data_IF_385214643336
#
_entry.id   IF_385214643336
#
_cell.length_a   1.000
_cell.length_b   1.000
_cell.length_c   1.000
_cell.angle_alpha   90.00
_cell.angle_beta   90.00
_cell.angle_gamma   90.00
#
_symmetry.space_group_name_H-M   'P 1'
#
loop_
_entity.id
_entity.type
_entity.pdbx_description
1 polymer ?
#
# COMPACT_ATOMS: atom_id res chain seq x y z
N UNK A 1 16.45 -15.63 -4.89
CA UNK A 1 17.00 -14.86 -5.53
C UNK A 1 15.92 -14.25 -6.41
N UNK A 2 16.20 -13.18 -6.32
CA UNK A 2 15.23 -11.86 -7.33
C UNK A 2 16.01 -12.27 -8.89
N UNK A 3 15.35 -12.96 -9.39
CA UNK A 3 16.38 -13.09 -10.93
C UNK A 3 15.20 -12.05 -11.93
N UNK A 4 15.60 -11.22 -11.77
CA UNK A 4 15.26 -9.66 -12.54
C UNK A 4 15.34 -10.21 -13.95
N UNK A 5 14.48 -10.24 -14.85
CA UNK A 5 14.69 -10.78 -16.30
C UNK A 5 15.11 -9.99 -17.04
N UNK A 6 15.43 -10.63 -18.15
CA UNK A 6 16.37 -9.55 -19.23
C UNK A 6 15.33 -8.42 -20.21
N UNK A 7 15.70 -7.01 -20.05
CA UNK A 7 14.91 -6.33 -19.55
C UNK A 7 14.72 -5.83 -21.64
N UNK A 8 15.06 -6.31 -22.11
CA UNK A 8 14.94 -5.48 -23.68
C UNK A 8 13.31 -5.40 -24.34
N UNK A 9 12.46 -6.74 -23.05
CA UNK A 9 11.11 -6.77 -23.44
C UNK A 9 9.81 -5.54 -22.51
N UNK A 10 10.70 -4.76 -21.78
CA UNK A 10 10.23 -3.96 -20.65
C UNK A 10 10.09 -2.56 -21.48
N UNK A 11 9.01 -2.11 -22.15
CA UNK A 11 8.95 -1.03 -23.20
C UNK A 11 8.55 0.16 -21.95
N UNK A 12 9.80 0.83 -21.67
CA UNK A 12 9.86 1.66 -21.29
C UNK A 12 9.10 3.17 -21.93
N UNK A 13 8.11 3.60 -22.07
CA UNK A 13 7.43 4.13 -23.40
C UNK A 13 7.70 5.81 -22.75
N UNK A 14 8.47 6.34 -21.41
CA UNK A 14 8.74 7.61 -21.53
C UNK A 14 9.72 8.26 -21.32
N UNK A 15 10.15 9.35 -22.52
CA UNK A 15 11.40 9.99 -22.39
C UNK A 15 11.52 10.43 -20.46
N UNK A 16 12.11 9.89 -19.76
CA UNK A 16 12.29 10.38 -18.70
C UNK A 16 14.09 9.42 -18.58
N UNK A 17 14.62 10.11 -19.39
CA UNK A 17 16.16 9.31 -19.41
C UNK A 17 16.93 9.77 -18.39
N UNK A 18 16.73 10.70 -17.14
CA UNK A 18 17.05 11.39 -15.81
C UNK A 18 17.43 10.19 -15.07
N UNK A 19 15.70 9.17 -14.90
CA UNK A 19 14.91 8.87 -14.03
C UNK A 19 15.20 7.43 -14.52
N UNK A 20 14.53 6.93 -15.35
CA UNK A 20 14.66 5.83 -15.59
C UNK A 20 16.49 5.27 -16.31
N UNK A 21 16.92 4.46 -15.85
CA UNK A 21 18.39 3.85 -15.96
C UNK A 21 18.00 2.77 -16.63
N UNK A 22 18.73 1.94 -17.72
CA UNK A 22 18.47 0.96 -18.23
C UNK A 22 20.22 -0.10 -17.26
N UNK A 23 20.47 0.50 -16.41
CA UNK A 23 21.08 -0.39 -15.35
C UNK A 23 20.10 -0.36 -13.62
N UNK A 24 20.23 -1.19 -12.94
CA UNK A 24 19.87 -1.66 -11.54
C UNK A 24 20.55 -0.27 -10.80
N UNK A 25 19.59 0.38 -10.35
CA UNK A 25 19.92 1.90 -10.13
C UNK A 25 20.34 1.51 -8.44
N UNK A 26 19.15 0.68 -8.06
CA UNK A 26 19.03 -0.22 -6.83
C UNK A 26 19.43 -1.71 -6.57
N UNK A 27 20.56 -1.73 -6.20
CA UNK A 27 20.82 -3.67 -5.96
C UNK A 27 20.46 -3.99 -4.30
N UNK A 28 19.01 -4.25 -4.50
CA UNK A 28 18.27 -4.92 -3.34
C UNK A 28 19.30 -6.32 -2.84
N UNK A 29 20.06 -6.16 -2.02
CA UNK A 29 20.58 -7.79 -1.92
C UNK A 29 19.22 -8.27 -0.75
N UNK A 30 18.72 -9.27 -1.44
CA UNK A 30 17.67 -10.03 -0.60
C UNK A 30 17.67 -10.49 0.68
N UNK A 31 19.13 -10.34 1.22
CA UNK A 31 19.46 -10.90 2.87
C UNK A 31 19.06 -10.10 3.91
N UNK A 32 19.64 -8.77 3.14
CA UNK A 32 19.84 -7.39 4.31
C UNK A 32 18.34 -6.64 4.65
N UNK A 33 17.57 -6.87 3.72
CA UNK A 33 16.11 -5.90 3.40
C UNK A 33 15.32 -6.54 4.56
N UNK A 34 15.07 -7.51 5.01
CA UNK A 34 13.93 -7.52 6.06
C UNK A 34 14.78 -8.18 7.50
N UNK A 35 14.14 -6.99 8.71
CA UNK A 35 14.68 -7.80 10.31
C UNK A 35 13.53 -8.60 10.44
N UNK A 36 12.67 -8.84 9.67
CA UNK A 36 11.29 -9.75 10.13
C UNK A 36 10.59 -9.97 9.21
N UNK A 37 10.59 -11.48 8.67
CA UNK A 37 9.20 -11.42 7.59
C UNK A 37 8.83 -12.82 7.53
N UNK A 38 7.00 -12.53 7.77
CA UNK A 38 6.45 -13.68 7.90
C UNK A 38 6.16 -14.63 6.84
N UNK A 39 6.95 -14.40 5.50
CA UNK A 39 6.27 -14.44 4.23
C UNK A 39 5.96 -16.34 4.38
N UNK A 40 6.65 -17.26 4.93
CA UNK A 40 6.11 -18.26 5.21
C UNK A 40 5.20 -18.92 6.06
N UNK A 41 4.56 -17.52 7.48
CA UNK A 41 3.09 -17.86 7.97
C UNK A 41 2.63 -17.36 7.01
N UNK A 42 2.58 -16.56 5.77
CA UNK A 42 0.76 -16.36 5.26
C UNK A 42 0.84 -17.72 4.59
N UNK A 43 1.04 -19.12 4.62
CA UNK A 43 0.62 -20.06 3.90
C UNK A 43 1.71 -21.19 5.24
N UNK A 44 0.55 -21.86 6.11
CA UNK A 44 1.44 -22.91 6.93
C UNK A 44 0.46 -24.60 6.55
N UNK A 45 -0.24 -24.01 5.62
CA UNK A 45 -0.95 -25.53 5.11
C UNK A 45 -0.73 -25.64 3.96
N UNK A 46 -0.60 -27.32 3.65
CA UNK A 46 -0.93 -27.65 2.18
C UNK A 46 -1.94 -27.30 1.51
N UNK A 47 -2.96 -26.60 1.81
CA UNK A 47 -4.38 -26.04 1.22
C UNK A 47 -3.93 -24.09 1.55
N UNK A 48 -2.91 -23.81 1.22
CA UNK A 48 -3.07 -22.57 0.85
C UNK A 48 -3.79 -21.80 -0.33
N UNK A 49 -5.54 -21.64 -0.85
CA UNK A 49 -6.07 -21.73 -0.91
C UNK A 49 -5.71 -19.78 -1.57
N UNK A 50 -6.22 -19.85 -2.48
CA UNK A 50 -6.06 -18.34 -3.31
C UNK A 50 -6.86 -16.95 -2.18
N UNK A 51 -6.51 -15.76 -1.97
CA UNK A 51 -6.67 -15.25 -1.23
C UNK A 51 -7.24 -13.97 -2.02
N UNK A 52 -8.92 -13.77 -1.28
CA UNK A 52 -9.23 -12.43 -2.52
C UNK A 52 -9.02 -11.14 -2.10
N UNK A 53 -8.42 -11.17 -0.97
CA UNK A 53 -8.11 -9.31 -0.89
C UNK A 53 -6.44 -9.49 0.27
N UNK A 54 -5.42 -9.06 -0.34
CA UNK A 54 -4.22 -8.90 1.03
C UNK A 54 -4.12 -7.58 1.22
N UNK A 55 -4.05 -6.76 1.90
CA UNK A 55 -4.45 -5.70 3.24
C UNK A 55 -2.17 -5.60 3.28
N UNK A 56 -1.76 -4.36 2.91
CA UNK A 56 -0.80 -4.20 3.09
C UNK A 56 -0.63 -2.49 3.40
N UNK A 57 -0.68 -2.59 5.02
CA UNK A 57 -0.48 -1.50 5.93
C UNK A 57 0.64 -0.83 6.09
N UNK A 58 1.34 -0.12 5.49
CA UNK A 58 2.22 1.06 5.77
C UNK A 58 2.12 1.57 7.28
N UNK A 59 2.86 1.67 8.75
CA UNK A 59 2.73 1.57 9.94
C UNK A 59 4.06 2.32 10.16
N UNK A 60 4.08 3.18 11.60
CA UNK A 60 5.43 3.77 12.21
C UNK A 60 5.22 2.62 12.76
N UNK A 61 7.00 2.77 13.02
CA UNK A 61 7.30 1.04 14.17
C UNK A 61 6.52 1.59 15.80
N UNK A 62 6.46 3.23 16.04
CA UNK A 62 5.61 2.86 17.48
C UNK A 62 4.29 2.88 17.53
N UNK A 63 3.17 2.56 16.28
CA UNK A 63 1.91 2.82 16.54
C UNK A 63 1.48 1.75 16.40
N UNK A 64 1.88 0.36 17.50
CA UNK A 64 1.98 -0.98 18.07
C UNK A 64 0.05 -0.61 18.63
N UNK A 65 -0.52 0.11 18.98
CA UNK A 65 -1.93 0.34 19.45
C UNK A 65 -2.67 0.64 17.67
N UNK A 66 -2.08 1.37 17.26
CA UNK A 66 -3.04 1.81 15.97
C UNK A 66 -3.53 0.09 15.12
N UNK A 67 -1.96 -0.42 15.18
CA UNK A 67 -2.16 -2.16 14.20
C UNK A 67 -2.69 -2.83 15.12
N UNK A 68 -3.01 -2.58 16.08
CA UNK A 68 -3.94 -3.37 17.36
C UNK A 68 -5.58 -3.02 17.01
N UNK A 69 -5.44 -1.64 16.92
CA UNK A 69 -7.02 -1.24 16.32
C UNK A 69 -7.21 -1.54 15.01
N UNK A 70 -6.75 -1.57 14.46
CA UNK A 70 -6.50 -2.14 12.77
C UNK A 70 -7.32 -3.87 12.89
N UNK A 71 -6.60 -4.75 13.63
CA UNK A 71 -6.61 -5.58 13.52
C UNK A 71 -8.13 -6.59 14.09
N UNK A 72 -8.60 -5.44 15.65
CA UNK A 72 -10.15 -5.43 16.26
C UNK A 72 -10.48 -4.75 15.35
N UNK A 73 -10.60 -4.24 13.86
CA UNK A 73 -11.66 -3.38 13.02
C UNK A 73 -11.37 -4.29 11.62
N UNK A 74 -11.39 -3.27 10.57
CA UNK A 74 -11.42 -3.61 9.56
C UNK A 74 -10.36 -4.42 8.78
N UNK A 75 -9.40 -4.50 9.60
CA UNK A 75 -8.17 -5.43 9.45
C UNK A 75 -7.93 -6.88 9.65
N UNK A 76 -9.06 -7.23 10.49
CA UNK A 76 -9.21 -8.58 11.08
C UNK A 76 -10.81 -9.02 10.87
N UNK A 77 -11.96 -8.14 10.91
CA UNK A 77 -13.03 -8.63 10.95
C UNK A 77 -13.27 -8.38 9.70
N UNK A 78 -13.91 -8.90 8.74
CA UNK A 78 -14.01 -9.45 7.49
C UNK A 78 -14.33 -10.39 7.12
N UNK A 79 -15.65 -10.70 6.26
CA UNK A 79 -15.85 -12.20 5.59
C UNK A 79 -15.53 -12.55 4.49
N UNK A 80 -14.57 -12.06 3.87
CA UNK A 80 -13.66 -11.89 3.26
C UNK A 80 -12.70 -12.63 3.39
N UNK A 81 -11.76 -14.08 2.38
CA UNK A 81 -10.91 -14.32 2.58
C UNK A 81 -9.50 -13.68 2.27
N UNK A 82 -9.03 -12.66 3.39
CA UNK A 82 -7.96 -11.66 3.40
C UNK A 82 -6.97 -11.80 4.29
N UNK A 83 -5.95 -11.42 4.34
CA UNK A 83 -5.11 -10.90 5.40
C UNK A 83 -4.76 -9.63 5.08
N UNK A 84 -4.07 -9.15 6.77
CA UNK A 84 -3.78 -7.84 6.70
C UNK A 84 -1.88 -7.91 7.32
N UNK A 85 -1.19 -7.17 6.69
CA UNK A 85 -0.09 -7.09 6.74
C UNK A 85 0.28 -5.89 7.29
N UNK A 86 1.08 -5.17 8.26
CA UNK A 86 2.43 -4.43 8.44
C UNK A 86 3.78 -4.23 7.88
N UNK A 87 3.89 -3.19 7.29
CA UNK A 87 5.16 -3.24 6.86
C UNK A 87 5.73 -1.66 7.32
N UNK A 88 6.82 -1.67 8.44
CA UNK A 88 7.26 -0.75 9.58
C UNK A 88 8.84 -0.85 8.83
N UNK A 89 9.31 0.40 9.17
CA UNK A 89 10.74 0.35 9.60
C UNK A 89 11.18 -0.08 10.97
N UNK A 90 12.81 0.04 10.95
CA UNK A 90 12.99 -0.05 12.60
C UNK A 90 13.44 1.58 13.19
N UNK A 91 13.91 1.08 14.52
CA UNK A 91 14.38 2.00 15.78
C UNK A 91 14.83 1.27 16.92
N UNK A 92 16.05 2.20 16.96
CA UNK A 92 16.98 1.58 17.99
C UNK A 92 16.18 1.78 19.15
N UNK A 93 16.51 0.42 19.70
CA UNK A 93 16.06 0.29 20.90
C UNK A 93 14.64 -0.08 21.09
N UNK A 94 13.73 -0.42 20.17
CA UNK A 94 12.36 -0.78 20.34
C UNK A 94 12.55 -2.45 20.00
N UNK A 95 13.44 -3.70 19.30
CA UNK A 95 13.36 -4.31 18.68
C UNK A 95 12.86 -5.90 19.66
N UNK A 96 12.93 -5.43 20.87
CA UNK A 96 12.17 -5.97 21.80
C UNK A 96 10.54 -6.55 21.81
N UNK A 97 10.09 -5.05 21.71
CA UNK A 97 8.98 -5.05 21.53
C UNK A 97 7.94 -5.33 20.20
N UNK A 98 9.08 -4.75 19.13
CA UNK A 98 8.59 -5.56 18.03
C UNK A 98 8.82 -7.00 18.00
N UNK A 99 9.58 -7.88 18.35
CA UNK A 99 10.02 -8.85 18.30
C UNK A 99 8.68 -9.48 18.83
N UNK A 100 7.99 -9.22 19.89
CA UNK A 100 6.98 -9.50 20.88
C UNK A 100 5.52 -9.75 20.09
N UNK A 101 5.12 -8.38 19.61
CA UNK A 101 4.25 -8.21 18.64
C UNK A 101 4.53 -9.28 17.63
N UNK A 102 5.54 -9.21 17.12
CA UNK A 102 5.35 -9.72 15.82
C UNK A 102 5.58 -11.52 15.88
N UNK A 103 6.06 -11.94 17.01
CA UNK A 103 5.84 -13.36 17.53
C UNK A 103 4.69 -13.65 17.82
N UNK A 104 3.40 -13.23 18.64
CA UNK A 104 1.81 -12.86 18.63
C UNK A 104 1.35 -13.15 17.83
N UNK A 105 1.12 -12.07 16.69
CA UNK A 105 0.65 -11.67 15.69
C UNK A 105 0.44 -12.10 14.03
N UNK A 106 1.95 -12.41 13.82
CA UNK A 106 2.65 -13.08 12.91
C UNK A 106 2.54 -12.56 11.21
N UNK A 107 2.09 -11.17 11.57
CA UNK A 107 1.86 -10.28 10.50
C UNK A 107 2.70 -8.81 10.39
N UNK A 108 3.92 -8.91 10.65
CA UNK A 108 5.08 -8.01 10.54
C UNK A 108 6.13 -8.26 9.57
N UNK A 109 5.79 -7.13 8.68
CA UNK A 109 7.51 -6.76 8.17
C UNK A 109 7.89 -5.95 8.00
N UNK A 110 9.15 -5.96 8.69
CA UNK A 110 9.98 -5.23 9.92
C UNK A 110 11.00 -4.74 8.19
N UNK A 111 11.78 -3.79 7.81
CA UNK A 111 12.68 -3.45 6.76
C UNK A 111 13.41 -3.27 7.98
N UNK A 112 14.75 -3.38 7.23
CA UNK A 112 16.71 -2.75 7.57
C UNK A 112 16.36 -1.59 7.03
N UNK A 113 15.54 -0.85 7.46
CA UNK A 113 15.44 0.89 7.16
C UNK A 113 14.80 1.42 8.22
N UNK A 114 15.66 2.58 8.88
CA UNK A 114 14.97 3.51 9.73
C UNK A 114 13.81 4.27 9.67
N UNK A 115 12.78 3.88 10.39
CA UNK A 115 11.48 4.69 10.04
C UNK A 115 11.20 5.98 10.73
N UNK A 116 11.36 6.76 9.54
CA UNK A 116 11.71 8.07 9.30
C UNK A 116 10.64 8.66 7.88
N UNK A 117 10.08 9.72 8.32
CA UNK A 117 9.40 10.20 6.87
C UNK A 117 9.98 10.52 5.79
N UNK A 118 11.29 10.30 6.37
CA UNK A 118 12.09 10.67 4.79
C UNK A 118 12.39 9.11 4.00
N UNK A 119 12.19 8.03 4.85
CA UNK A 119 12.29 6.86 4.30
C UNK A 119 10.64 6.27 4.25
N UNK A 120 9.64 6.73 3.28
CA UNK A 120 8.36 6.34 3.64
C UNK A 120 8.24 5.64 2.33
N UNK A 121 9.09 6.22 1.14
CA UNK A 121 9.23 5.37 -0.02
C UNK A 121 9.74 4.23 0.14
N UNK A 122 10.54 3.64 1.02
CA UNK A 122 11.39 2.57 0.86
C UNK A 122 10.50 1.64 2.00
N UNK A 123 9.15 1.82 1.99
CA UNK A 123 7.91 1.15 2.68
C UNK A 123 7.37 0.51 1.86
N UNK A 124 6.99 1.07 0.79
CA UNK A 124 6.14 1.04 -0.61
C UNK A 124 7.37 0.06 -1.41
N UNK A 125 8.64 0.66 -2.21
CA UNK A 125 9.75 0.21 -2.25
C UNK A 125 9.33 -1.45 -2.24
N UNK A 126 9.47 -1.79 -0.57
CA UNK A 126 9.79 -2.88 -0.07
C UNK A 126 9.06 -3.81 -0.02
N UNK A 127 7.89 -3.14 0.21
CA UNK A 127 6.45 -3.85 0.31
C UNK A 127 6.22 -4.24 -0.97
N UNK A 128 6.53 -3.90 -2.31
CA UNK A 128 6.42 -4.09 -3.78
C UNK A 128 7.34 -5.41 -3.93
N UNK A 129 8.61 -5.63 -3.31
CA UNK A 129 9.76 -6.68 -3.32
C UNK A 129 9.39 -7.72 -2.77
N UNK A 130 8.82 -7.62 -1.47
CA UNK A 130 8.06 -8.57 -0.47
C UNK A 130 6.94 -9.38 -1.32
N UNK A 131 5.93 -8.55 -1.70
CA UNK A 131 4.64 -9.03 -2.33
C UNK A 131 5.30 -9.92 -3.83
N UNK A 132 6.55 -9.56 -4.52
CA UNK A 132 6.60 -9.82 -5.63
C UNK A 132 7.35 -11.51 -5.40
N UNK A 133 7.95 -11.81 -4.19
CA UNK A 133 8.39 -13.12 -3.45
C UNK A 133 7.12 -14.01 -2.90
N UNK A 134 6.10 -13.60 -3.02
CA UNK A 134 5.53 -14.42 -1.78
C UNK A 134 4.77 -15.14 -2.71
N UNK A 135 4.84 -17.04 -2.38
CA UNK A 135 4.11 -17.87 -2.82
C UNK A 135 2.37 -18.52 -2.68
N UNK A 136 2.06 -17.18 -2.63
CA UNK A 136 -0.02 -17.19 -2.77
C UNK A 136 -0.25 -16.59 -3.90
N UNK A 137 -1.35 -17.11 -4.37
CA UNK A 137 -1.90 -16.22 -5.32
C UNK A 137 -3.44 -15.20 -4.57
N UNK A 138 -3.07 -14.24 -5.34
CA UNK A 138 -4.07 -12.85 -4.32
C UNK A 138 -4.66 -12.33 -5.72
N UNK A 139 -5.93 -12.13 -5.51
CA UNK A 139 -7.06 -11.65 -6.52
C UNK A 139 -6.27 -10.00 -6.14
N UNK A 140 -6.67 -9.39 -5.07
CA UNK A 140 -6.47 -8.21 -5.38
C UNK A 140 -5.68 -7.53 -3.99
N UNK A 141 -5.00 -6.57 -4.25
CA UNK A 141 -3.74 -6.33 -3.17
C UNK A 141 -4.14 -4.55 -2.99
N UNK A 142 -4.14 -4.03 -2.03
CA UNK A 142 -4.49 -2.80 -1.29
C UNK A 142 -3.34 -2.15 -0.68
N UNK A 143 -2.99 -1.15 -0.69
CA UNK A 143 -1.88 -0.54 -0.13
C UNK A 143 -2.47 0.41 0.49
N UNK A 144 -2.76 0.60 1.70
CA UNK A 144 -3.04 1.80 3.01
C UNK A 144 -2.46 1.90 4.04
N UNK A 145 -2.43 3.07 4.00
CA UNK A 145 -1.83 4.22 5.42
C UNK A 145 -2.73 3.79 6.89
N UNK A 146 -1.57 3.47 7.71
CA UNK A 146 -2.64 3.04 9.05
C UNK A 146 -3.39 3.91 9.80
N UNK A 147 -3.58 5.11 9.41
CA UNK A 147 -4.49 6.20 9.47
C UNK A 147 -6.32 6.21 9.25
N UNK A 148 -6.10 5.25 8.35
CA UNK A 148 -7.31 4.72 7.60
C UNK A 148 -8.01 4.14 8.21
N UNK A 149 -9.71 4.18 7.97
CA UNK A 149 -10.88 3.23 8.00
C UNK A 149 -10.89 2.55 6.58
N UNK A 150 -11.15 1.24 6.85
CA UNK A 150 -11.42 0.48 5.28
C UNK A 150 -13.05 0.11 5.05
N UNK A 151 -13.98 -0.06 4.53
CA UNK A 151 -14.78 -0.80 4.18
C UNK A 151 -14.77 -2.30 3.38
N UNK A 152 -14.01 -3.22 4.16
CA UNK A 152 -13.35 -4.14 3.14
C UNK A 152 -14.75 -4.65 1.90
N UNK A 153 -15.94 -5.39 2.47
CA UNK A 153 -16.72 -5.47 1.11
C UNK A 153 -17.21 -4.64 -0.08
N UNK A 154 -17.37 -3.11 0.31
CA UNK A 154 -17.29 -1.78 -0.87
C UNK A 154 -16.16 -2.28 -1.85
N UNK A 155 -14.69 -2.14 -0.76
CA UNK A 155 -13.56 -2.53 -1.39
C UNK A 155 -13.81 -3.88 -2.21
N UNK A 156 -13.89 -4.67 -1.67
CA UNK A 156 -14.28 -5.77 -2.60
C UNK A 156 -14.81 -5.75 -4.10
N UNK A 157 -16.68 -5.16 -3.65
CA UNK A 157 -17.23 -4.81 -4.66
C UNK A 157 -16.64 -4.08 -6.12
N UNK A 158 -15.90 -2.97 -5.62
CA UNK A 158 -14.77 -2.22 -6.07
C UNK A 158 -13.70 -2.88 -7.06
N UNK A 159 -13.77 -3.61 -6.35
CA UNK A 159 -12.44 -4.52 -6.87
C UNK A 159 -12.50 -5.13 -7.90
N UNK A 160 -13.70 -5.90 -7.64
CA UNK A 160 -14.25 -7.03 -8.88
C UNK A 160 -14.86 -6.47 -10.24
N UNK A 161 -14.89 -5.08 -9.67
CA UNK A 161 -16.00 -4.38 -11.27
C UNK A 161 -14.49 -3.33 -11.58
N UNK A 162 -13.79 -3.00 -11.56
CA UNK A 162 -12.76 -2.24 -11.73
C UNK A 162 -11.22 -2.92 -12.43
N UNK A 163 -10.69 -4.58 -11.62
CA UNK A 163 -9.65 -4.61 -11.62
C UNK A 163 -9.52 -5.92 -11.97
N UNK A 164 -8.99 -6.04 -13.41
CA UNK A 164 -9.02 -7.37 -14.06
C UNK A 164 -7.85 -8.07 -14.04
N UNK A 165 -7.93 -9.14 -13.65
CA UNK A 165 -6.50 -10.11 -13.43
C UNK A 165 -5.45 -9.94 -14.96
N UNK A 166 -5.82 -9.89 -15.75
CA UNK A 166 -4.65 -9.35 -16.88
C UNK A 166 -4.35 -8.22 -17.07
N UNK A 167 -4.60 -6.94 -16.52
CA UNK A 167 -4.27 -5.88 -16.52
C UNK A 167 -3.30 -5.47 -15.73
N UNK A 168 -2.38 -4.55 -15.86
CA UNK A 168 -1.31 -3.51 -15.11
C UNK A 168 -2.34 -2.27 -15.17
N UNK A 169 -2.79 -2.34 -13.81
CA UNK A 169 -4.06 -1.46 -13.34
C UNK A 169 -3.48 -0.90 -11.51
N UNK A 170 -3.91 0.39 -11.46
CA UNK A 170 -3.67 0.60 -9.95
C UNK A 170 -5.32 2.07 -10.22
N UNK A 171 -5.98 1.55 -9.20
CA UNK A 171 -7.41 1.95 -8.31
C UNK A 171 -6.96 2.79 -7.46
N UNK A 172 -7.27 4.30 -7.28
CA UNK A 172 -7.73 4.78 -5.91
C UNK A 172 -8.43 6.40 -6.40
N UNK A 173 -7.62 7.40 -5.47
CA UNK A 173 -7.56 8.94 -5.84
C UNK A 173 -6.73 9.35 -6.59
N UNK A 174 -6.93 9.54 -7.89
CA UNK A 174 -5.90 9.90 -9.13
C UNK A 174 -5.87 11.58 -9.23
N UNK A 175 -4.27 12.04 -9.08
CA UNK A 175 -3.68 13.51 -9.17
C UNK A 175 -3.50 13.58 -10.75
N UNK A 176 -4.21 14.09 -11.42
CA UNK A 176 -3.79 13.96 -12.86
C UNK A 176 -2.83 14.67 -13.26
N UNK A 177 -2.36 16.38 -12.36
CA UNK A 177 -1.36 16.90 -12.69
C UNK A 177 -1.28 17.53 -11.31
N UNK A 178 0.34 17.05 -10.51
CA UNK A 178 0.85 18.28 -9.37
C UNK A 178 2.36 19.06 -10.09
N UNK A 179 2.10 20.18 -9.58
CA UNK A 179 3.78 20.72 -9.74
C UNK A 179 4.44 20.22 -8.00
N UNK A 180 6.08 20.13 -8.77
CA UNK A 180 6.65 20.35 -7.55
C UNK A 180 6.94 21.33 -6.69
N UNK A 181 7.44 20.98 -5.40
CA UNK A 181 7.14 22.25 -4.70
C UNK A 181 8.85 22.62 -4.33
N UNK A 182 8.95 23.50 -4.99
CA UNK A 182 10.28 24.09 -4.71
C UNK A 182 11.15 24.68 -3.61
N UNK A 183 9.78 25.10 -2.68
CA UNK A 183 10.55 26.29 -1.43
C UNK A 183 10.02 25.04 -0.10
N UNK A 184 11.97 24.76 0.34
CA UNK A 184 11.88 23.84 1.19
C UNK A 184 11.12 24.34 2.95
N UNK A 185 10.58 25.26 2.62
CA UNK A 185 9.38 25.11 3.95
C UNK A 185 8.64 23.98 3.71
N UNK A 186 8.50 23.72 2.65
CA UNK A 186 7.40 22.86 2.29
C UNK A 186 7.38 21.44 2.85
N UNK A 187 6.30 20.66 3.34
CA UNK A 187 6.76 19.15 3.70
C UNK A 187 6.85 18.37 2.68
N UNK A 188 6.29 18.80 0.78
CA UNK A 188 6.29 18.25 -0.01
C UNK A 188 7.94 18.92 -0.89
N UNK A 189 8.20 19.45 -0.31
CA UNK A 189 9.60 19.85 -0.93
C UNK A 189 10.18 18.91 -1.72
N UNK A 190 10.99 19.17 -3.25
CA UNK A 190 11.85 18.45 -3.70
C UNK A 190 12.87 19.24 -4.17
N UNK A 191 14.28 19.03 -4.32
CA UNK A 191 15.76 19.60 -5.28
C UNK A 191 15.10 19.17 -6.47
N UNK A 192 15.68 20.16 -7.49
CA UNK A 192 15.78 19.71 -9.21
C UNK A 192 16.80 18.97 -9.57
N UNK A 193 17.49 18.42 -8.71
CA UNK A 193 18.41 17.58 -8.44
C UNK A 193 18.09 15.97 -8.94
N UNK A 194 17.34 16.27 -7.51
CA UNK A 194 16.36 14.79 -7.13
C UNK A 194 15.04 14.60 -7.92
N UNK A 195 14.62 15.62 -8.74
CA UNK A 195 13.77 15.55 -9.90
C UNK A 195 13.73 16.64 -10.70
N UNK A 196 14.08 16.87 -11.98
CA UNK A 196 14.51 18.08 -12.67
C UNK A 196 13.13 18.65 -13.23
N UNK A 197 11.72 17.94 -13.39
CA UNK A 197 10.96 18.32 -14.19
C UNK A 197 9.86 19.06 -12.99
N UNK A 198 9.32 19.86 -13.29
CA UNK A 198 8.00 21.07 -12.66
C UNK A 198 6.79 20.84 -12.23
N UNK A 199 6.59 19.10 -13.24
CA UNK A 199 5.21 18.13 -12.56
C UNK A 199 5.70 17.14 -12.59
N UNK A 200 4.82 16.01 -11.70
CA UNK A 200 4.80 14.79 -11.62
C UNK A 200 4.02 14.47 -12.67
N UNK A 201 4.08 13.17 -13.00
CA UNK A 201 2.89 12.62 -14.20
C UNK A 201 1.90 11.86 -13.52
N UNK A 202 1.25 11.58 -13.68
CA UNK A 202 -0.15 11.28 -12.96
C UNK A 202 0.09 10.16 -12.05
N UNK A 203 -0.51 10.11 -10.95
CA UNK A 203 -0.20 9.46 -9.65
C UNK A 203 -1.80 9.24 -9.28
N UNK A 204 -1.65 8.29 -8.05
CA UNK A 204 -2.67 7.51 -7.23
C UNK A 204 -2.41 8.21 -5.97
N UNK A 205 -2.97 8.83 -4.98
CA UNK A 205 -2.62 9.48 -3.85
C UNK A 205 -2.38 7.84 -2.81
N UNK A 206 -1.22 7.72 -2.03
CA UNK A 206 -0.79 6.74 -1.32
C UNK A 206 -1.31 6.28 -0.23
N UNK A 207 -2.55 6.97 0.49
CA UNK A 207 -3.36 7.02 1.64
C UNK A 207 -4.35 5.25 1.07
N UNK A 208 -4.71 4.91 -0.05
CA UNK A 208 -5.50 3.42 -0.53
C UNK A 208 -5.32 3.77 -1.97
N UNK A 209 -4.25 2.69 -2.63
CA UNK A 209 -4.29 1.77 -3.75
C UNK A 209 -4.88 0.43 -3.67
N UNK A 210 -5.69 0.40 -4.55
CA UNK A 210 -5.89 -1.06 -4.81
C UNK A 210 -5.00 -1.56 -6.29
N UNK A 211 -4.84 -2.24 -6.25
CA UNK A 211 -4.17 -2.92 -7.87
C UNK A 211 -3.88 -4.74 -7.50
N UNK A 212 -3.59 -5.61 -8.77
CA UNK A 212 -3.48 -6.86 -8.74
C UNK A 212 -2.03 -7.20 -8.64
N UNK A 213 -2.18 -8.52 -8.53
CA UNK A 213 -0.43 -9.04 -7.93
C UNK A 213 0.35 -9.13 -9.47
N UNK A 214 -0.76 -8.71 -10.88
CA UNK A 214 0.47 -9.35 -11.92
C UNK A 214 1.20 -7.48 -12.13
N UNK A 215 0.34 -6.52 -11.66
CA UNK A 215 0.61 -5.00 -11.60
C UNK A 215 2.33 -5.01 -10.28
N UNK A 216 1.97 -5.23 -9.30
CA UNK A 216 2.74 -5.80 -8.48
C UNK A 216 4.47 -6.03 -8.58
N UNK A 217 3.98 -7.35 -9.20
CA UNK A 217 5.36 -8.41 -9.59
C UNK A 217 6.08 -7.23 -11.33
N UNK A 218 5.06 -6.41 -11.90
CA UNK A 218 5.96 -6.08 -12.50
C UNK A 218 6.10 -4.44 -12.36
N UNK A 219 5.91 -3.48 -11.02
CA UNK A 219 6.10 -2.46 -10.37
C UNK A 219 7.58 -3.41 -9.72
N UNK A 220 7.54 -4.14 -9.10
CA UNK A 220 8.88 -4.63 -8.13
C UNK A 220 9.92 -4.37 -9.05
N UNK A 221 9.94 -4.89 -10.55
CA UNK A 221 10.85 -4.87 -11.55
C UNK A 221 11.96 -3.75 -11.82
N UNK A 222 10.27 -2.92 -11.69
CA UNK A 222 10.39 -1.29 -12.86
C UNK A 222 11.53 -0.15 -11.31
N UNK A 223 10.73 -0.77 -9.82
CA UNK A 223 11.52 0.15 -9.22
C UNK A 223 12.87 0.25 -9.32
N UNK A 224 13.58 -0.88 -9.25
CA UNK A 224 14.97 -1.44 -9.70
C UNK A 224 15.77 -0.21 -10.67
N UNK A 225 15.04 0.28 -11.73
CA UNK A 225 15.06 0.88 -12.63
C UNK A 225 14.79 2.65 -13.03
N UNK A 226 14.46 2.92 -11.58
CA UNK A 226 13.84 3.78 -11.32
C UNK A 226 14.44 4.75 -10.04
N UNK A 227 15.49 6.01 -10.43
CA UNK A 227 15.55 6.68 -9.22
C UNK A 227 14.60 7.17 -8.35
N UNK A 228 14.90 7.00 -6.77
CA UNK A 228 14.24 6.93 -6.06
C UNK A 228 14.25 8.62 -5.80
N UNK A 229 12.61 8.68 -5.47
CA UNK A 229 12.61 10.04 -4.76
C UNK A 229 12.14 9.99 -3.30
N UNK A 230 11.97 11.19 -2.73
CA UNK A 230 11.06 11.25 -1.52
C UNK A 230 10.15 11.44 -1.21
N UNK A 231 9.30 11.70 -2.28
CA UNK A 231 7.80 11.97 -2.84
C UNK A 231 6.94 10.62 -3.27
N UNK A 232 6.46 9.73 -2.14
CA UNK A 232 6.57 8.06 -2.84
C UNK A 232 5.23 8.19 -3.82
N UNK A 233 3.78 8.62 -2.97
CA UNK A 233 2.97 8.56 -4.15
C UNK A 233 3.61 8.81 -5.63
N UNK A 234 4.09 9.96 -6.22
CA UNK A 234 4.51 11.04 -6.90
C UNK A 234 5.91 9.73 -7.71
N UNK A 235 6.86 9.35 -7.00
CA UNK A 235 7.44 8.03 -7.46
C UNK A 235 6.62 6.90 -7.96
N UNK A 236 5.76 6.44 -6.62
CA UNK A 236 4.98 5.27 -7.06
C UNK A 236 4.17 5.29 -9.01
N UNK A 237 3.73 6.99 -8.95
CA UNK A 237 3.22 7.30 -10.14
C UNK A 237 4.13 7.39 -11.48
N UNK A 238 5.46 7.59 -11.41
CA UNK A 238 6.47 7.73 -12.17
C UNK A 238 6.90 6.37 -12.44
N UNK A 239 6.98 5.83 -11.37
CA UNK A 239 7.33 3.71 -12.23
C UNK A 239 6.09 3.49 -12.53
N UNK A 240 4.86 3.45 -12.55
CA UNK A 240 3.85 2.67 -12.87
C UNK A 240 3.62 3.39 -14.54
N UNK A 241 3.70 4.65 -14.52
CA UNK A 241 4.19 5.20 -16.03
C UNK A 241 4.90 4.54 -17.01
N UNK A 242 5.71 4.49 -16.22
CA UNK A 242 7.19 4.05 -17.08
C UNK A 242 6.81 2.85 -17.67
N UNK A 243 6.44 1.59 -17.09
CA UNK A 243 5.92 1.15 -17.61
C UNK A 243 4.02 0.56 -18.09
N UNK A 244 3.56 1.95 -18.34
CA UNK A 244 2.17 2.09 -18.86
C UNK A 244 1.16 1.17 -17.70
N UNK A 245 1.29 1.06 -16.60
CA UNK A 245 0.50 0.71 -15.30
C UNK A 245 -1.05 1.79 -16.00
N UNK A 246 -2.02 1.21 -15.80
CA UNK A 246 -3.53 1.80 -16.36
C UNK A 246 -3.75 2.42 -14.68
N UNK A 247 -3.52 4.11 -14.61
CA UNK A 247 -3.98 4.52 -13.76
C UNK A 247 -5.29 4.83 -13.74
N UNK A 248 -6.39 4.86 -12.83
CA UNK A 248 -8.00 4.72 -12.90
C UNK A 248 -8.23 5.64 -11.14
N UNK A 249 -8.85 6.75 -11.78
CA UNK A 249 -9.62 7.37 -10.73
C UNK A 249 -10.87 6.93 -10.07
N UNK A 250 -11.34 6.69 -9.08
CA UNK A 250 -12.45 5.80 -8.77
C UNK A 250 -13.42 6.71 -7.11
N UNK A 251 -14.43 7.29 -7.33
CA UNK A 251 -15.04 8.14 -6.74
C UNK A 251 -15.40 7.68 -5.01
N UNK A 252 -15.06 6.57 -4.74
CA UNK A 252 -15.34 5.32 -3.70
C UNK A 252 -13.67 5.85 -2.64
N UNK A 253 -12.96 6.32 -3.60
CA UNK A 253 -11.39 6.31 -2.52
C UNK A 253 -11.41 7.97 -2.20
N UNK A 254 -11.26 8.16 -1.06
CA UNK A 254 -11.12 9.64 -0.91
C UNK A 254 -9.82 10.17 0.03
N UNK A 255 -9.63 11.18 -0.76
CA UNK A 255 -8.16 11.97 0.01
C UNK A 255 -8.40 12.82 0.95
N UNK A 256 -10.02 13.02 1.89
CA UNK A 256 -10.38 13.53 2.82
C UNK A 256 -11.38 13.03 3.65
N UNK A 257 -11.33 13.22 4.89
CA UNK A 257 -11.80 12.66 5.78
C UNK A 257 -13.60 12.32 5.67
N UNK A 258 -13.71 11.84 5.80
CA UNK A 258 -15.90 11.49 5.55
C UNK A 258 -16.45 11.26 6.70
N UNK A 259 -17.77 11.92 6.77
CA UNK A 259 -18.96 11.86 7.87
C UNK A 259 -19.34 10.01 7.38
N UNK A 260 -19.68 9.95 8.50
CA UNK A 260 -20.04 8.23 8.60
C UNK A 260 -21.23 7.79 8.24
N UNK A 261 -22.28 8.83 7.36
CA UNK A 261 -23.09 8.79 6.02
C UNK A 261 -22.26 8.19 4.96
N UNK A 262 -21.36 8.82 4.41
CA UNK A 262 -20.59 8.97 3.19
C UNK A 262 -19.75 7.66 3.45
N UNK A 263 -19.47 7.22 4.80
CA UNK A 263 -18.54 6.63 4.65
C UNK A 263 -19.45 4.84 4.40
N UNK A 264 -20.71 4.67 4.57
CA UNK A 264 -21.21 3.62 4.35
C UNK A 264 -21.14 3.58 2.34
N UNK A 265 -21.24 4.04 1.71
CA UNK A 265 -20.78 3.98 0.57
C UNK A 265 -19.53 4.25 0.09
N UNK A 266 -18.51 4.67 0.72
CA UNK A 266 -16.84 4.72 0.78
C UNK A 266 -16.08 3.10 0.72
N UNK A 267 -15.22 3.66 0.30
CA UNK A 267 -13.65 1.97 -0.33
C UNK A 267 -12.83 2.04 0.99
N UNK A 268 -12.66 3.63 1.67
CA UNK A 268 -11.92 4.26 2.56
C UNK A 268 -12.14 5.56 2.95
N UNK A 269 -11.54 5.43 4.32
CA UNK A 269 -11.75 7.53 4.68
C UNK A 269 -10.30 7.16 5.41
N UNK A 270 -9.91 8.76 4.83
CA UNK A 270 -8.39 9.55 6.19
C UNK A 270 -9.07 9.73 7.45
N UNK A 271 -7.74 10.39 8.28
CA UNK A 271 -8.19 10.89 9.40
C UNK A 271 -8.53 10.01 10.70
N UNK A 272 -7.88 9.10 10.70
CA UNK A 272 -8.32 7.99 11.73
C UNK A 272 -6.82 7.40 12.11
N UNK A 273 -6.41 9.14 12.75
CA UNK A 273 -4.85 8.51 13.54
C UNK A 273 -4.96 8.36 14.55
N UNK A 274 -5.89 8.55 15.44
CA UNK A 274 -6.26 8.19 17.33
C UNK A 274 -6.74 6.71 17.00
N UNK A 275 -6.70 5.69 17.86
CA UNK A 275 -7.41 4.18 17.95
C UNK A 275 -8.58 4.43 18.59
N UNK A 276 -9.37 5.24 18.85
CA UNK A 276 -10.31 5.59 19.46
C UNK A 276 -11.41 6.00 18.06
N UNK A 277 -11.25 7.33 17.82
CA UNK A 277 -12.04 7.42 15.99
C UNK A 277 -11.64 5.95 15.86
N UNK A 278 -10.90 5.58 15.21
CA UNK A 278 -11.54 4.05 14.61
C UNK A 278 -12.23 3.00 14.85
N UNK A 279 -12.31 3.17 16.30
CA UNK A 279 -12.63 1.80 17.08
C UNK A 279 -14.24 2.56 17.25
N UNK A 280 -14.16 3.34 17.40
CA UNK A 280 -15.97 3.77 17.84
C UNK A 280 -16.60 4.21 16.33
N UNK A 281 -15.80 4.47 15.17
CA UNK A 281 -16.42 4.53 13.80
C UNK A 281 -16.68 3.54 13.32
N UNK A 282 -15.95 2.21 13.53
CA UNK A 282 -16.22 1.15 13.25
C UNK A 282 -17.20 0.25 13.43
N UNK A 283 -17.48 0.58 14.99
CA UNK A 283 -18.50 -0.04 15.76
C UNK A 283 -19.90 0.95 15.25
N UNK A 284 -20.10 2.31 15.11
CA UNK A 284 -21.43 2.74 14.54
C UNK A 284 -21.85 2.46 13.26
N UNK A 285 -20.91 1.86 12.71
CA UNK A 285 -20.95 1.50 11.11
C UNK A 285 -21.86 0.14 11.02
N UNK A 286 -21.59 -0.66 12.12
CA UNK A 286 -22.05 -2.00 12.31
C UNK A 286 -23.42 -2.19 13.22
N UNK A 287 -23.33 -1.11 13.99
CA UNK A 287 -24.93 -1.18 14.45
C UNK A 287 -25.57 -0.69 14.13
N UNK A 288 -25.48 0.66 13.01
CA UNK A 288 -26.70 1.02 12.41
C UNK A 288 -27.03 -0.10 11.44
N UNK A 289 -26.17 -1.14 10.69
CA UNK A 289 -26.55 -2.15 9.50
C UNK A 289 -27.51 -2.84 10.12
N UNK A 290 -27.49 -3.16 11.59
CA UNK A 290 -28.18 -4.77 12.24
C UNK A 290 -29.54 -3.86 12.43
N UNK A 291 -29.98 -2.26 12.73
CA UNK A 291 -30.73 -1.88 12.97
C UNK A 291 -31.84 -1.58 11.73
N UNK A 292 -31.26 -1.46 10.75
CA UNK A 292 -31.74 -1.58 9.28
C UNK A 292 -32.32 -2.82 8.94
N UNK A 293 -31.39 -3.80 8.78
CA UNK A 293 -31.73 -5.18 8.76
C UNK A 293 -33.11 -5.41 9.21
N UNK A 294 -33.08 -5.47 10.55
CA UNK A 294 -34.65 -5.38 11.17
C UNK A 294 -35.66 -4.31 10.99
N UNK A 295 -35.43 -3.15 10.51
CA UNK A 295 -36.73 -2.26 10.04
C UNK A 295 -37.03 -3.24 8.29
N UNK A 296 -36.41 -3.71 7.29
CA UNK A 296 -36.64 -4.48 6.22
C UNK A 296 -37.20 -5.94 6.54
N UNK A 297 -37.24 -6.72 7.42
CA UNK A 297 -37.55 -7.61 8.00
C UNK A 297 -39.54 -7.54 8.51
N UNK A 298 -39.72 -6.26 8.79
CA UNK A 298 -41.56 -5.74 8.90
C UNK A 298 -42.19 -4.71 7.43
#
# INVERSE_FOLDING_TARGET
>A
MVRFPNIKKLVFDVDHRKILNNKVVCDFKQNDMFLINPSELLCNDSNCGSLQMLFIVKSYVLNFGQREAIRRTWGGMTKLRSKTVFIIGYLDGIDYLVNLESAKHKDIVQLNKYDQYQNVVYKTIYALLWLSNINITVQFIHFVDDDRLIVPLNMYNVAIQNVESTDLIMLGYMINRSETVRDKSWKTYISAEDYPFDFYPPYIIGGTILTNQKTVRMLAVAVAYTKVIRIEDAYIGIVANSINVKLKHHAAFFAYKQNLTSLRNSVSSPGYETTYILLRDWQLLHVESNSMQLKKKK
#
